data_IF_928720376251
#
_entry.id   IF_928720376251
#
_cell.length_a   1.000
_cell.length_b   1.000
_cell.length_c   1.000
_cell.angle_alpha   90.00
_cell.angle_beta   90.00
_cell.angle_gamma   90.00
#
_symmetry.space_group_name_H-M   'P 1'
#
loop_
_entity.id
_entity.type
_entity.pdbx_description
1 polymer ?
#
# COMPACT_ATOMS: atom_id res chain seq x y z
N UNK A 1 14.91 -10.52 19.37
CA UNK A 1 13.64 -10.96 18.32
C UNK A 1 13.66 -9.53 17.41
N UNK A 2 13.85 -9.34 16.61
CA UNK A 2 13.78 -7.99 16.00
C UNK A 2 13.12 -8.21 14.26
N UNK A 3 13.08 -9.51 13.89
CA UNK A 3 12.64 -9.83 12.33
C UNK A 3 11.34 -9.50 11.87
N UNK A 4 10.14 -9.33 12.96
CA UNK A 4 8.66 -9.75 12.26
C UNK A 4 8.69 -8.25 11.75
N UNK A 5 8.99 -7.08 12.34
CA UNK A 5 8.71 -5.56 12.03
C UNK A 5 9.26 -5.41 10.45
N UNK A 6 10.46 -6.11 10.67
CA UNK A 6 10.82 -5.71 9.09
C UNK A 6 10.07 -6.41 7.83
N UNK A 7 10.20 -7.74 7.64
CA UNK A 7 9.64 -8.65 7.20
C UNK A 7 8.12 -8.48 6.72
N UNK A 8 7.03 -7.78 7.80
CA UNK A 8 6.08 -7.37 7.38
C UNK A 8 6.00 -5.74 6.93
N UNK A 9 7.29 -4.95 6.53
CA UNK A 9 7.14 -3.88 5.64
C UNK A 9 7.60 -3.86 4.61
N UNK A 10 8.69 -4.74 4.11
CA UNK A 10 8.67 -5.73 3.27
C UNK A 10 7.46 -5.94 2.10
N UNK A 11 6.98 -6.94 2.95
CA UNK A 11 5.22 -7.56 2.29
C UNK A 11 4.62 -5.99 1.72
N UNK A 12 4.64 -5.25 2.46
CA UNK A 12 3.98 -4.22 2.44
C UNK A 12 4.09 -2.87 1.35
N UNK A 13 5.78 -2.72 1.30
CA UNK A 13 6.28 -2.32 0.08
C UNK A 13 6.06 -3.50 -1.31
N UNK A 14 5.97 -4.56 -1.01
CA UNK A 14 5.68 -5.08 -2.22
C UNK A 14 4.36 -5.36 -2.89
N UNK A 15 3.24 -5.12 -1.59
CA UNK A 15 1.83 -5.30 -2.34
C UNK A 15 1.63 -3.60 -2.58
N UNK A 16 2.35 -2.47 -2.35
CA UNK A 16 2.26 -1.42 -2.71
C UNK A 16 2.26 -1.50 -4.29
N UNK A 17 3.81 -1.70 -4.55
CA UNK A 17 4.17 -2.11 -5.63
C UNK A 17 2.99 -2.35 -6.56
N UNK A 18 2.58 -3.50 -6.53
CA UNK A 18 1.93 -4.72 -6.92
C UNK A 18 0.84 -3.94 -7.81
N UNK A 19 -0.15 -3.50 -6.32
CA UNK A 19 -0.84 -2.18 -6.62
C UNK A 19 -0.98 -1.21 -7.81
N UNK A 20 0.27 -0.81 -7.62
CA UNK A 20 0.98 0.38 -8.34
C UNK A 20 1.07 0.14 -10.03
N UNK A 21 1.38 -1.07 -9.81
CA UNK A 21 1.57 -1.67 -11.11
C UNK A 21 -0.05 -2.40 -11.85
N UNK A 22 -0.85 -2.33 -11.22
CA UNK A 22 -2.14 -2.78 -11.43
C UNK A 22 -2.78 -1.37 -12.42
N UNK A 23 -2.46 -0.60 -11.00
CA UNK A 23 -2.96 1.04 -11.71
C UNK A 23 -2.37 1.43 -13.05
N UNK A 24 -1.43 1.41 -13.46
CA UNK A 24 -1.04 1.31 -14.85
C UNK A 24 -1.47 0.08 -15.81
N UNK A 25 -1.24 -0.50 -15.38
CA UNK A 25 -1.90 -2.14 -16.47
C UNK A 25 -3.31 -1.29 -16.86
N UNK A 26 -4.43 -1.00 -15.69
CA UNK A 26 -5.56 -0.32 -15.84
C UNK A 26 -5.77 0.44 -16.41
N UNK A 27 -4.70 1.85 -16.79
CA UNK A 27 -4.98 3.08 -17.36
C UNK A 27 -4.73 2.68 -18.58
N UNK A 28 -3.58 2.26 -18.68
CA UNK A 28 -3.76 1.76 -19.82
C UNK A 28 -4.41 0.79 -20.89
N UNK A 29 -5.27 0.20 -20.34
CA UNK A 29 -6.54 -0.79 -21.21
C UNK A 29 -7.62 0.82 -20.93
N UNK A 30 -7.91 1.73 -19.81
CA UNK A 30 -8.68 2.49 -20.20
C UNK A 30 -8.47 3.35 -21.59
N UNK A 31 -7.53 3.91 -21.83
CA UNK A 31 -6.92 4.48 -23.05
C UNK A 31 -7.33 3.89 -24.13
N UNK A 32 -7.52 2.63 -23.99
CA UNK A 32 -7.73 1.65 -25.18
C UNK A 32 -9.35 1.88 -25.26
N UNK A 33 -9.52 1.68 -24.63
CA UNK A 33 -11.49 1.86 -24.31
C UNK A 33 -11.89 2.73 -24.10
N UNK A 34 -11.72 4.19 -24.56
CA UNK A 34 -12.26 5.68 -24.39
C UNK A 34 -13.72 5.61 -25.38
N UNK A 35 -14.49 5.15 -24.99
CA UNK A 35 -15.91 5.30 -26.17
C UNK A 35 -16.35 3.92 -25.89
N UNK A 36 -15.76 2.76 -25.27
CA UNK A 36 -16.61 1.38 -24.74
C UNK A 36 -17.11 1.29 -24.34
N UNK A 37 -18.36 0.53 -23.85
CA UNK A 37 -19.32 0.55 -23.17
C UNK A 37 -18.70 -0.26 -21.39
N UNK A 38 -17.51 -0.25 -21.89
CA UNK A 38 -16.92 -0.82 -20.15
C UNK A 38 -16.13 -0.03 -19.45
N UNK A 39 -16.11 1.42 -20.02
CA UNK A 39 -15.72 2.40 -19.71
C UNK A 39 -15.78 2.66 -18.04
N UNK A 40 -17.02 2.40 -17.56
CA UNK A 40 -17.79 2.62 -16.28
C UNK A 40 -16.91 1.36 -15.43
N UNK A 41 -16.70 0.10 -15.99
CA UNK A 41 -16.27 -0.79 -15.59
C UNK A 41 -14.85 -0.55 -15.09
N UNK A 42 -14.05 0.33 -15.93
CA UNK A 42 -12.46 0.38 -15.75
C UNK A 42 -12.61 1.62 -14.70
N UNK A 43 -13.59 2.87 -14.27
CA UNK A 43 -13.72 3.29 -13.37
C UNK A 43 -14.17 2.75 -11.83
N UNK A 44 -15.14 1.92 -11.93
CA UNK A 44 -15.03 0.98 -10.62
C UNK A 44 -13.61 -0.08 -10.03
N UNK A 45 -12.83 -0.09 -11.04
CA UNK A 45 -11.63 -0.98 -11.08
C UNK A 45 -10.94 -0.26 -10.30
N UNK A 46 -10.76 1.48 -11.13
CA UNK A 46 -9.78 2.62 -10.26
C UNK A 46 -10.32 2.57 -9.24
N UNK A 47 -11.34 2.53 -8.56
CA UNK A 47 -11.42 3.31 -7.15
C UNK A 47 -11.52 2.15 -6.33
N UNK A 48 -11.53 1.02 -7.21
CA UNK A 48 -10.96 0.00 -6.09
C UNK A 48 -9.56 -0.19 -5.93
N UNK A 49 -8.86 -0.03 -6.74
CA UNK A 49 -7.37 -0.23 -7.08
C UNK A 49 -6.68 1.10 -5.98
N UNK A 50 -7.35 2.38 -6.22
CA UNK A 50 -7.17 3.61 -5.26
C UNK A 50 -7.40 3.43 -3.69
N UNK A 51 -8.68 2.34 -3.33
CA UNK A 51 -8.70 2.54 -1.77
C UNK A 51 -7.83 1.44 -1.38
N UNK A 52 -7.93 -0.16 -1.93
CA UNK A 52 -6.29 -0.61 -1.69
C UNK A 52 -5.25 -0.09 -1.53
N UNK A 53 -4.63 0.57 -2.71
CA UNK A 53 -3.45 1.82 -2.70
C UNK A 53 -3.43 2.33 -1.08
N UNK A 54 -4.54 3.12 -0.84
CA UNK A 54 -4.89 4.05 0.41
C UNK A 54 -4.98 3.35 1.50
N UNK A 55 -5.60 2.02 1.77
CA UNK A 55 -5.42 0.99 2.69
C UNK A 55 -4.23 0.50 3.12
N UNK A 56 -3.13 0.38 2.36
CA UNK A 56 -1.94 -0.54 2.61
C UNK A 56 -0.92 0.75 2.91
N UNK A 57 -1.18 2.13 2.32
CA UNK A 57 -0.17 3.18 2.71
C UNK A 57 -0.51 3.52 4.22
N UNK A 58 -1.65 3.29 4.80
CA UNK A 58 -2.17 3.82 6.23
C UNK A 58 -1.58 2.84 7.09
N UNK A 59 -1.34 1.39 6.29
CA UNK A 59 -1.14 0.23 7.38
C UNK A 59 0.52 0.64 7.52
N UNK A 60 1.38 1.15 6.20
CA UNK A 60 2.53 1.14 6.41
C UNK A 60 2.98 2.07 7.24
N UNK A 61 2.46 3.33 7.63
CA UNK A 61 2.46 4.82 8.62
C UNK A 61 2.32 3.68 9.81
N UNK A 62 1.24 2.95 10.40
CA UNK A 62 0.82 2.51 10.83
C UNK A 62 2.40 1.50 11.53
N UNK A 63 2.49 0.63 10.67
CA UNK A 63 3.15 -0.60 11.44
C UNK A 63 4.96 0.80 11.50
N UNK A 64 5.05 1.70 10.59
CA UNK A 64 6.73 2.29 10.70
C UNK A 64 6.21 2.80 11.91
N UNK A 65 5.49 3.49 12.75
CA UNK A 65 5.37 4.18 13.81
C UNK A 65 5.57 3.12 14.62
N UNK A 66 4.27 1.82 14.58
CA UNK A 66 4.53 1.06 15.81
C UNK A 66 5.98 0.76 15.76
N UNK A 67 6.98 0.51 14.83
CA UNK A 67 8.23 0.10 14.95
C UNK A 67 9.28 1.02 15.93
N UNK A 68 8.87 2.29 15.39
CA UNK A 68 9.60 3.41 15.91
C UNK A 68 8.99 4.09 17.10
N UNK A 69 8.07 3.37 18.11
CA UNK A 69 7.69 3.31 19.48
C UNK A 69 8.38 1.83 20.23
N UNK A 70 8.63 1.34 19.81
CA UNK A 70 8.94 0.01 20.44
C UNK A 70 10.59 0.08 21.08
N UNK A 71 11.35 0.94 19.77
CA UNK A 71 12.40 1.30 20.03
C UNK A 71 12.79 2.25 20.94
N UNK A 72 12.21 3.79 21.08
CA UNK A 72 12.42 4.59 22.22
C UNK A 72 12.26 3.90 23.03
N UNK A 73 11.46 3.00 23.67
CA UNK A 73 10.78 2.83 24.90
C UNK A 73 12.07 1.74 25.39
N UNK A 74 13.21 1.35 24.80
CA UNK A 74 14.20 0.95 25.52
C UNK A 74 15.24 1.90 26.45
N UNK A 75 14.73 3.15 26.02
CA UNK A 75 15.83 4.41 26.25
C UNK A 75 15.45 4.85 27.93
N UNK A 76 14.55 4.41 28.42
CA UNK A 76 14.19 4.86 29.63
C UNK A 76 14.64 4.32 30.53
N UNK A 77 15.66 3.70 30.72
CA UNK A 77 16.56 3.03 32.32
C UNK A 77 18.16 3.51 32.73
N UNK A 78 18.19 4.26 32.57
CA UNK A 78 19.51 4.57 33.40
C UNK A 78 19.39 5.82 34.45
N UNK A 79 19.72 5.04 35.59
CA UNK A 79 18.98 6.33 37.28
C UNK A 79 20.00 6.53 37.83
#
# INVERSE_FOLDING_TARGET
MQEIGGMLLHDLDAAIRRTEEAMRILERRMQHAVGDLDYESYLHEKRALTAALLALRKRREREENFSQNSVSSDRIKDK
#
